data_IF_083161817327
#
_entry.id   IF_083161817327
#
_cell.length_a   1.000
_cell.length_b   1.000
_cell.length_c   1.000
_cell.angle_alpha   90.00
_cell.angle_beta   90.00
_cell.angle_gamma   90.00
#
_symmetry.space_group_name_H-M   'P 1'
#
loop_
_entity.id
_entity.type
_entity.pdbx_description
1 polymer ?
#
# COMPACT_ATOMS: atom_id res chain seq x y z
N UNK A 1 -7.07 14.99 -15.42
CA UNK A 1 -7.61 14.53 -14.35
C UNK A 1 -8.35 13.17 -14.88
N UNK A 2 -8.68 12.13 -14.23
CA UNK A 2 -9.34 11.03 -14.72
C UNK A 2 -10.49 10.59 -14.09
N UNK A 3 -11.65 9.68 -14.67
CA UNK A 3 -12.37 9.37 -13.57
C UNK A 3 -12.35 7.81 -13.40
N UNK A 4 -12.57 7.26 -12.34
CA UNK A 4 -12.25 6.10 -11.70
C UNK A 4 -13.28 5.43 -11.17
N UNK A 5 -14.37 4.78 -11.44
CA UNK A 5 -16.04 4.52 -11.00
C UNK A 5 -16.65 6.03 -10.84
N UNK A 6 -17.14 6.06 -9.62
CA UNK A 6 -17.39 7.71 -8.75
C UNK A 6 -16.68 8.53 -8.62
N UNK A 7 -15.42 8.59 -8.93
CA UNK A 7 -14.12 9.11 -8.49
C UNK A 7 -13.41 10.27 -9.35
N UNK A 8 -13.21 11.22 -8.78
CA UNK A 8 -12.68 11.83 -10.06
C UNK A 8 -11.10 12.39 -9.16
N UNK A 9 -10.13 11.30 -10.29
CA UNK A 9 -8.56 11.72 -9.75
C UNK A 9 -8.04 12.78 -10.31
N UNK A 10 -6.55 13.39 -9.84
CA UNK A 10 -5.95 14.40 -10.33
C UNK A 10 -5.38 13.59 -11.26
N UNK A 11 -4.57 12.34 -11.45
CA UNK A 11 -4.31 11.56 -12.24
C UNK A 11 -4.24 10.43 -12.39
N UNK A 12 -4.46 9.14 -13.76
CA UNK A 12 -4.43 7.71 -13.62
C UNK A 12 -3.50 6.89 -13.26
N UNK A 13 -2.25 7.35 -12.37
CA UNK A 13 -1.00 6.86 -11.81
C UNK A 13 -1.15 6.68 -10.16
N UNK A 14 -1.08 5.53 -10.15
CA UNK A 14 -1.35 5.12 -8.30
C UNK A 14 -0.12 4.18 -8.47
N UNK A 15 0.13 3.83 -6.56
CA UNK A 15 0.95 3.14 -6.27
C UNK A 15 0.32 1.44 -5.37
N UNK A 16 0.99 0.48 -6.53
CA UNK A 16 -0.20 -0.65 -6.05
C UNK A 16 0.37 -1.39 -4.43
N UNK A 17 -0.35 -2.57 -4.05
CA UNK A 17 -0.07 -2.52 -2.30
C UNK A 17 0.98 -3.52 -2.79
N UNK A 18 1.73 -3.96 -1.23
CA UNK A 18 3.57 -4.22 -1.38
C UNK A 18 4.45 -3.16 -1.06
N UNK A 19 3.69 -2.15 -1.46
CA UNK A 19 4.66 -0.66 -1.19
C UNK A 19 5.01 -0.61 -0.04
N UNK A 20 3.84 0.16 0.73
CA UNK A 20 3.04 0.69 1.86
C UNK A 20 2.42 -0.55 2.62
N UNK A 21 3.05 -1.29 3.22
CA UNK A 21 2.04 -2.09 3.99
C UNK A 21 1.49 -2.43 5.11
N UNK A 22 1.99 -1.17 5.93
CA UNK A 22 1.33 -0.79 6.75
C UNK A 22 0.77 1.11 7.34
N UNK A 23 1.00 1.48 5.94
CA UNK A 23 0.10 2.83 5.91
C UNK A 23 0.83 4.24 6.31
N UNK A 24 2.41 3.72 6.40
CA UNK A 24 3.47 4.80 7.39
C UNK A 24 3.87 5.99 6.47
N UNK A 25 3.78 5.66 4.93
CA UNK A 25 3.98 6.29 4.09
C UNK A 25 2.47 7.55 2.94
N UNK A 26 1.34 7.44 3.09
CA UNK A 26 0.25 7.73 2.53
C UNK A 26 0.56 8.95 2.25
N UNK A 27 0.99 10.16 3.00
CA UNK A 27 0.80 11.37 2.83
C UNK A 27 1.71 11.58 1.36
N UNK A 28 3.56 10.87 1.96
CA UNK A 28 4.90 11.26 0.97
C UNK A 28 4.21 11.04 0.12
N UNK A 29 3.25 9.77 -0.40
CA UNK A 29 3.26 9.21 -1.66
C UNK A 29 2.24 10.39 -2.48
N UNK A 30 0.98 10.39 -1.45
CA UNK A 30 0.22 11.90 -1.99
C UNK A 30 1.22 12.54 -2.64
N UNK A 31 1.80 13.61 -1.74
CA UNK A 31 2.63 14.32 -2.23
C UNK A 31 3.80 13.97 -3.14
N UNK A 32 3.99 12.69 -3.46
CA UNK A 32 4.91 13.02 -5.06
C UNK A 32 3.73 12.76 -6.32
N UNK A 33 2.52 12.71 -5.79
CA UNK A 33 1.84 12.87 -7.21
C UNK A 33 0.87 11.64 -7.14
N UNK A 34 1.09 10.25 -6.65
CA UNK A 34 0.18 9.23 -7.18
C UNK A 34 -1.14 9.77 -6.50
N UNK A 35 -2.13 9.46 -7.40
CA UNK A 35 -3.27 9.84 -7.06
C UNK A 35 -4.30 8.70 -6.72
N UNK A 36 -3.72 7.10 -6.55
CA UNK A 36 -3.98 6.26 -6.20
C UNK A 36 -3.50 5.76 -5.11
N UNK A 37 -3.40 5.31 -3.74
CA UNK A 37 -2.36 4.52 -3.01
C UNK A 37 -2.89 3.23 -2.43
N UNK A 38 -2.52 2.00 -2.44
CA UNK A 38 -3.10 1.11 -2.33
C UNK A 38 -2.55 0.13 -0.56
N UNK A 39 -2.32 0.55 0.19
CA UNK A 39 -1.87 -0.02 1.05
C UNK A 39 -1.91 -1.77 1.60
N UNK A 40 -1.07 -2.12 2.38
CA UNK A 40 -1.07 -3.65 2.56
C UNK A 40 0.08 -4.44 1.93
N UNK A 41 -0.35 -6.10 1.43
CA UNK A 41 -1.50 -6.61 2.31
C UNK A 41 -0.97 -6.61 3.53
N UNK A 42 -2.52 -6.43 4.30
CA UNK A 42 -2.76 -6.31 5.82
C UNK A 42 -3.53 -7.11 6.45
N UNK A 43 -2.88 -8.48 7.03
CA UNK A 43 -3.36 -9.53 7.54
C UNK A 43 -4.17 -9.17 9.00
N UNK A 44 -5.38 -10.38 9.71
CA UNK A 44 -5.86 -10.03 11.05
C UNK A 44 -4.89 -9.82 12.05
N UNK A 45 -4.39 -10.71 12.02
CA UNK A 45 -2.88 -10.70 12.94
C UNK A 45 -1.16 -10.77 12.68
N UNK A 46 -0.94 -9.93 13.18
CA UNK A 46 0.59 -9.69 12.90
C UNK A 46 1.35 -11.26 12.39
N UNK A 47 1.98 -10.75 11.55
CA UNK A 47 2.93 -12.07 11.20
C UNK A 47 4.40 -11.78 10.45
N UNK A 48 5.81 -12.34 10.63
CA UNK A 48 6.59 -11.82 10.53
C UNK A 48 6.99 -11.92 8.82
N UNK A 49 6.29 -12.76 7.72
CA UNK A 49 6.26 -13.14 6.32
C UNK A 49 7.98 -14.48 6.35
N UNK A 50 7.71 -14.56 5.39
CA UNK A 50 8.85 -15.52 4.98
C UNK A 50 10.19 -15.16 5.44
N UNK A 51 11.77 -15.60 6.12
CA UNK A 51 12.76 -16.09 6.20
C UNK A 51 13.66 -14.88 5.36
N UNK A 52 14.29 -14.17 5.36
CA UNK A 52 15.45 -13.43 4.40
C UNK A 52 16.38 -14.27 3.92
N UNK A 53 16.77 -14.23 3.00
CA UNK A 53 16.25 -12.88 1.92
C UNK A 53 15.72 -13.28 1.13
N UNK A 54 14.53 -12.81 0.58
CA UNK A 54 13.09 -12.68 0.09
C UNK A 54 12.43 -12.04 -1.14
N UNK A 55 13.58 -10.71 -1.68
CA UNK A 55 13.26 -9.92 -2.41
C UNK A 55 14.68 -9.57 -3.21
N UNK A 56 14.31 -9.87 -4.38
CA UNK A 56 15.74 -9.61 -5.30
C UNK A 56 15.69 -8.82 -6.48
N UNK A 57 16.57 -7.86 -6.64
CA UNK A 57 16.32 -7.28 -7.65
C UNK A 57 16.93 -7.40 -9.63
N UNK A 58 16.32 -7.89 -10.33
CA UNK A 58 17.23 -8.30 -11.32
C UNK A 58 17.36 -6.94 -12.64
N UNK A 59 18.36 -6.21 -12.37
CA UNK A 59 18.25 -4.44 -12.97
C UNK A 59 18.32 -4.79 -14.60
N UNK A 60 19.31 -5.84 -14.92
CA UNK A 60 19.16 -6.17 -16.56
C UNK A 60 18.18 -6.21 -17.28
N UNK A 61 17.02 -6.90 -16.42
CA UNK A 61 15.43 -7.42 -17.09
C UNK A 61 14.66 -6.12 -16.50
N UNK A 62 15.24 -5.40 -15.52
CA UNK A 62 14.07 -4.49 -14.91
C UNK A 62 13.06 -4.65 -14.06
N UNK A 63 13.29 -6.15 -13.55
CA UNK A 63 12.50 -6.69 -12.73
C UNK A 63 12.63 -7.03 -11.38
N UNK A 64 11.84 -7.63 -10.74
CA UNK A 64 11.74 -8.14 -8.80
C UNK A 64 11.54 -8.85 -8.87
N UNK A 65 12.16 -10.07 -8.38
CA UNK A 65 11.22 -11.37 -7.33
C UNK A 65 10.93 -10.92 -6.22
N UNK A 66 10.06 -11.60 -5.81
CA UNK A 66 9.35 -11.68 -4.04
C UNK A 66 8.81 -12.63 -3.60
N UNK A 67 8.82 -12.93 -2.43
CA UNK A 67 8.40 -13.66 -1.20
C UNK A 67 8.33 -13.60 0.21
N UNK A 68 7.40 -12.23 -0.12
CA UNK A 68 7.37 -11.93 1.25
C UNK A 68 6.09 -12.52 2.23
N UNK A 69 5.68 -13.10 1.59
CA UNK A 69 4.55 -14.31 2.41
C UNK A 69 3.59 -13.46 3.78
N UNK A 70 3.19 -12.42 3.06
CA UNK A 70 2.19 -11.40 3.99
C UNK A 70 2.43 -10.67 5.09
N UNK A 71 3.68 -10.28 5.24
CA UNK A 71 4.79 -9.64 6.58
C UNK A 71 3.56 -8.33 7.00
N UNK A 72 3.19 -8.44 7.63
CA UNK A 72 2.10 -7.61 8.31
C UNK A 72 2.02 -7.33 9.90
N UNK A 73 1.78 -6.17 10.13
CA UNK A 73 1.86 -5.61 11.87
C UNK A 73 0.60 -5.96 12.09
N UNK A 74 -0.36 -6.94 11.42
CA UNK A 74 -1.77 -6.83 11.56
C UNK A 74 -2.76 -5.77 12.18
N UNK A 75 -4.53 -5.94 11.57
CA UNK A 75 -5.15 -5.01 11.20
C UNK A 75 -5.47 -3.70 12.45
N UNK A 76 -4.91 -4.19 13.65
CA UNK A 76 -5.95 -3.41 14.44
C UNK A 76 -4.38 -2.33 14.67
N UNK A 77 -2.95 -2.84 14.64
CA UNK A 77 -1.74 -1.84 14.50
C UNK A 77 -1.96 -0.47 12.88
N UNK A 78 -2.35 -1.23 12.38
CA UNK A 78 -2.38 -0.38 10.52
C UNK A 78 -4.23 0.17 11.08
N UNK A 79 -4.74 -0.08 11.30
CA UNK A 79 -6.02 0.83 11.83
C UNK A 79 -5.79 1.89 12.61
N UNK A 80 -5.36 1.75 13.67
CA UNK A 80 -4.41 2.97 14.43
C UNK A 80 -4.19 3.98 13.64
N UNK A 81 -3.04 3.29 13.12
CA UNK A 81 -2.08 4.69 12.14
C UNK A 81 -3.42 5.28 10.85
N UNK A 82 -3.79 4.41 10.53
CA UNK A 82 -5.09 5.08 8.88
C UNK A 82 -6.09 5.72 9.66
N UNK A 83 -6.54 5.28 11.20
CA UNK A 83 -8.09 6.18 11.25
C UNK A 83 -8.30 7.51 11.49
N UNK A 84 -7.11 7.97 11.75
CA UNK A 84 -6.53 9.52 12.21
C UNK A 84 -6.40 10.28 11.37
N UNK A 85 -6.06 9.64 9.42
CA UNK A 85 -5.22 10.09 8.32
C UNK A 85 -6.38 11.37 8.08
N UNK A 86 -6.55 12.50 7.99
CA UNK A 86 -7.28 13.80 7.70
C UNK A 86 -7.34 13.43 6.17
N UNK A 87 -8.81 12.59 5.49
CA UNK A 87 -9.49 12.73 4.62
C UNK A 87 -8.93 14.02 3.37
N UNK A 88 -9.14 14.92 3.81
CA UNK A 88 -8.54 16.28 3.12
C UNK A 88 -7.53 16.64 1.97
N UNK A 89 -6.51 15.78 3.23
CA UNK A 89 -5.01 15.70 2.46
C UNK A 89 -5.13 14.18 0.98
N UNK A 90 -6.22 13.47 1.07
CA UNK A 90 -6.26 12.84 -0.19
C UNK A 90 -7.15 13.33 -1.35
N UNK A 91 -7.48 14.57 -1.32
CA UNK A 91 -8.39 15.06 -2.16
C UNK A 91 -7.48 14.82 -3.35
N UNK A 92 -9.08 14.33 -4.29
CA UNK A 92 -9.03 13.95 -6.02
C UNK A 92 -7.67 12.93 -5.90
N UNK A 93 -8.13 11.96 -5.21
CA UNK A 93 -7.08 10.60 -4.65
C UNK A 93 -7.86 9.54 -3.94
N UNK A 94 -7.36 8.35 -4.04
CA UNK A 94 -7.63 7.13 -3.46
C UNK A 94 -6.97 6.50 -2.07
N UNK A 95 -7.43 6.41 -1.04
CA UNK A 95 -6.40 5.25 -0.23
C UNK A 95 -7.23 3.79 -0.36
N UNK A 96 -6.72 2.86 -1.18
CA UNK A 96 -7.15 1.47 -1.00
C UNK A 96 -6.03 0.81 0.11
N UNK A 97 -7.16 -0.29 0.70
CA UNK A 97 -6.40 -0.93 1.76
C UNK A 97 -6.98 -2.69 0.93
N UNK A 98 -5.76 -2.90 0.79
CA UNK A 98 -5.50 -4.33 0.89
C UNK A 98 -5.28 -5.42 1.91
N UNK A 99 -6.75 -6.46 1.99
CA UNK A 99 -6.66 -7.31 2.90
C UNK A 99 -6.07 -9.09 2.51
N UNK A 100 -5.70 -9.73 3.51
CA UNK A 100 -4.94 -10.42 2.81
C UNK A 100 -5.99 -11.94 5.01
N UNK A 101 -5.38 -12.69 4.01
CA UNK A 101 -5.59 -13.95 5.33
C UNK A 101 -4.36 -14.23 5.82
N UNK A 102 -4.44 -14.31 7.19
CA UNK A 102 -2.69 -14.99 8.18
C UNK A 102 -2.74 -16.53 7.17
N UNK A 103 -1.67 -16.92 7.75
CA UNK A 103 -1.22 -18.56 7.03
C UNK A 103 -2.06 -18.63 7.39
#
# INVERSE_FOLDING_TARGET
KTKFLEYELSNPVGIAAGFDKHGDAILGLKKMGFSIIEIGSITPEPQPGNPKPRVFRLPEDNAVINRYGFNSEGHNEVYDKVKNLDKALLQNGLLGINLGKNK
#
